data_IF_810319923880
#
_entry.id   IF_810319923880
#
_cell.length_a   1.000
_cell.length_b   1.000
_cell.length_c   1.000
_cell.angle_alpha   90.00
_cell.angle_beta   90.00
_cell.angle_gamma   90.00
#
_symmetry.space_group_name_H-M   'P 1'
#
loop_
_entity.id
_entity.type
_entity.pdbx_description
1 polymer ?
#
# COMPACT_ATOMS: atom_id res chain seq x y z
N UNK A 1 -10.13 -8.40 -17.87
CA UNK A 1 -8.81 -8.05 -16.88
C UNK A 1 -8.22 -7.03 -17.24
N UNK A 2 -8.62 -5.69 -16.60
CA UNK A 2 -8.46 -4.32 -17.16
C UNK A 2 -6.54 -3.93 -17.89
N UNK A 3 -6.50 -3.59 -18.75
CA UNK A 3 -5.29 -3.47 -19.76
C UNK A 3 -4.80 -2.22 -18.45
N UNK A 4 -3.44 -2.06 -18.84
CA UNK A 4 -2.43 -0.87 -17.89
C UNK A 4 -2.83 0.56 -18.29
N UNK A 5 -3.09 0.91 -19.19
CA UNK A 5 -3.03 1.60 -20.02
C UNK A 5 -4.67 2.57 -19.71
N UNK A 6 -5.67 1.71 -19.28
CA UNK A 6 -6.65 1.75 -18.74
C UNK A 6 -7.27 1.89 -17.25
N UNK A 7 -6.05 1.16 -16.71
CA UNK A 7 -6.03 1.17 -14.98
C UNK A 7 -6.20 1.97 -13.86
N UNK A 8 -7.16 2.13 -13.14
CA UNK A 8 -7.18 3.17 -12.11
C UNK A 8 -6.65 2.24 -11.51
N UNK A 9 -5.57 3.05 -10.51
CA UNK A 9 -4.58 2.34 -9.25
C UNK A 9 -4.54 3.58 -8.01
N UNK A 10 -4.70 3.24 -6.82
CA UNK A 10 -4.98 3.75 -5.53
C UNK A 10 -3.40 3.29 -5.10
N UNK A 11 -2.54 4.28 -4.44
CA UNK A 11 -1.68 4.31 -3.36
C UNK A 11 -2.12 4.54 -1.98
N UNK A 12 -2.04 3.68 -1.36
CA UNK A 12 -1.94 3.74 -0.05
C UNK A 12 -0.86 4.08 0.96
N UNK A 13 -0.41 5.42 1.52
CA UNK A 13 0.26 5.65 2.17
C UNK A 13 0.34 6.67 3.22
N UNK A 14 1.44 6.78 4.27
CA UNK A 14 0.76 8.41 5.29
C UNK A 14 2.85 8.21 5.20
N UNK A 15 2.62 9.42 6.24
CA UNK A 15 4.41 10.06 6.39
C UNK A 15 4.96 8.91 6.73
N UNK A 16 6.37 8.78 6.60
CA UNK A 16 7.12 7.74 6.88
C UNK A 16 7.27 6.71 5.71
N UNK A 17 6.59 6.74 4.41
CA UNK A 17 6.82 5.65 3.75
C UNK A 17 8.26 5.95 2.76
N UNK A 18 8.52 4.55 2.55
CA UNK A 18 9.88 4.76 1.99
C UNK A 18 9.81 5.52 0.76
N UNK A 19 10.74 6.46 0.34
CA UNK A 19 10.44 7.48 -0.95
C UNK A 19 10.17 6.25 -1.72
N UNK A 20 11.64 5.90 -2.84
CA UNK A 20 11.63 4.29 -3.81
C UNK A 20 10.42 3.64 -4.12
N UNK A 21 9.41 2.94 -2.70
CA UNK A 21 8.55 2.58 -3.21
C UNK A 21 7.07 2.92 -3.13
N UNK A 22 7.01 4.40 -3.19
CA UNK A 22 6.10 4.73 -3.88
C UNK A 22 6.50 5.68 -5.06
N UNK A 23 7.47 6.46 -5.74
CA UNK A 23 8.25 6.62 -6.47
C UNK A 23 8.04 6.17 -7.58
N UNK A 24 8.70 5.51 -7.55
CA UNK A 24 8.84 4.09 -8.68
C UNK A 24 7.46 3.35 -9.02
N UNK A 25 6.92 2.62 -8.33
CA UNK A 25 5.18 2.37 -8.74
C UNK A 25 5.08 3.76 -9.59
N UNK A 26 4.43 5.11 -8.76
CA UNK A 26 3.67 5.58 -9.27
C UNK A 26 4.41 6.24 -10.90
N UNK A 27 4.98 6.76 -11.20
CA UNK A 27 5.98 7.34 -12.07
C UNK A 27 5.94 6.35 -13.30
N UNK A 28 6.31 5.02 -12.97
CA UNK A 28 6.49 3.76 -14.12
C UNK A 28 4.58 3.25 -14.43
N UNK A 29 3.91 2.98 -13.21
CA UNK A 29 2.78 3.21 -13.78
C UNK A 29 1.90 3.84 -14.24
N UNK A 30 1.97 5.30 -14.48
CA UNK A 30 1.52 6.58 -15.30
C UNK A 30 2.06 6.72 -16.50
N UNK A 31 3.27 6.28 -16.35
CA UNK A 31 4.52 6.48 -17.72
C UNK A 31 3.72 5.45 -18.59
N UNK A 32 3.17 4.03 -18.47
CA UNK A 32 2.31 3.40 -19.32
C UNK A 32 1.16 3.18 -19.04
N UNK A 33 0.40 4.90 -18.83
CA UNK A 33 -1.00 4.93 -18.86
C UNK A 33 -2.07 4.69 -17.64
N UNK A 34 -1.75 4.26 -16.71
CA UNK A 34 -2.86 4.60 -15.47
C UNK A 34 -2.82 5.42 -14.98
N UNK A 35 -4.19 5.82 -14.43
CA UNK A 35 -4.43 6.50 -13.62
C UNK A 35 -4.66 6.31 -12.26
N UNK A 36 -3.44 7.27 -11.42
CA UNK A 36 -2.66 6.61 -10.15
C UNK A 36 -3.42 7.53 -9.39
N UNK A 37 -4.03 7.30 -8.26
CA UNK A 37 -4.02 8.33 -7.14
C UNK A 37 -3.46 7.63 -5.68
N UNK A 38 -3.18 8.90 -5.03
CA UNK A 38 -2.52 9.56 -3.89
C UNK A 38 -3.12 8.96 -2.60
N UNK A 39 -4.16 7.71 -2.21
CA UNK A 39 -4.88 8.34 -1.04
C UNK A 39 -3.71 7.86 0.15
N UNK A 40 -4.54 9.05 1.48
CA UNK A 40 -3.94 8.95 2.87
C UNK A 40 -4.93 9.08 4.19
N UNK A 41 -4.81 8.85 5.25
CA UNK A 41 -5.23 8.72 6.59
C UNK A 41 -5.34 10.38 6.31
N UNK A 42 -4.38 11.69 6.02
CA UNK A 42 -4.69 12.92 6.80
C UNK A 42 -4.19 13.29 4.64
N UNK A 43 -4.78 14.89 4.84
CA UNK A 43 -5.15 15.41 4.00
C UNK A 43 -3.51 16.25 3.62
N UNK A 44 -3.77 16.78 2.29
CA UNK A 44 -2.74 17.86 2.24
C UNK A 44 -1.20 16.84 1.27
N UNK A 45 -0.19 16.66 2.27
CA UNK A 45 0.89 16.07 1.58
C UNK A 45 1.24 15.30 3.04
N UNK A 46 2.07 14.05 1.99
CA UNK A 46 2.50 13.25 3.07
C UNK A 46 4.11 13.20 2.79
N UNK A 47 4.99 12.80 3.58
CA UNK A 47 6.55 12.82 3.84
C UNK A 47 7.22 11.59 4.04
N UNK A 48 7.66 11.73 2.80
CA UNK A 48 8.74 10.00 2.73
C UNK A 48 9.75 10.30 3.63
N UNK A 49 10.44 9.38 3.82
CA UNK A 49 11.65 8.26 4.26
C UNK A 49 12.45 7.99 3.44
N UNK A 50 13.36 8.74 3.53
CA UNK A 50 14.44 8.52 2.30
C UNK A 50 15.91 7.63 2.63
N UNK A 51 15.75 6.65 2.89
CA UNK A 51 16.59 5.46 3.87
C UNK A 51 17.45 5.67 5.27
N UNK A 52 17.45 7.44 5.13
CA UNK A 52 18.38 7.38 6.32
C UNK A 52 17.63 8.54 7.28
N UNK A 53 16.97 9.73 6.72
CA UNK A 53 16.30 11.10 6.94
C UNK A 53 14.70 11.44 6.49
N UNK A 54 14.48 11.78 6.55
CA UNK A 54 13.12 12.68 5.82
C UNK A 54 13.50 13.30 4.53
N UNK A 55 12.91 13.12 3.36
CA UNK A 55 12.83 13.48 2.28
C UNK A 55 11.52 14.03 1.89
N UNK A 56 11.78 14.23 0.81
CA UNK A 56 10.23 15.24 -0.08
C UNK A 56 8.80 14.94 0.05
N UNK A 57 7.90 15.10 -0.07
CA UNK A 57 6.61 15.29 -0.01
C UNK A 57 5.90 14.64 -1.09
N UNK A 58 4.76 14.07 -1.32
CA UNK A 58 3.61 13.89 -2.48
C UNK A 58 2.54 14.67 -1.81
N UNK A 59 1.57 15.20 -2.45
CA UNK A 59 0.21 15.66 -2.41
C UNK A 59 -0.67 14.37 -2.38
N UNK A 60 -1.74 14.48 -1.50
CA UNK A 60 -2.62 13.32 -1.28
C UNK A 60 -3.69 13.87 -2.65
N UNK A 61 -4.18 13.23 -2.76
CA UNK A 61 -5.18 13.01 -3.94
C UNK A 61 -6.73 13.12 -3.30
N UNK A 62 -7.39 12.15 -2.38
CA UNK A 62 -8.14 11.77 -1.57
C UNK A 62 -7.87 11.21 -0.02
N UNK A 63 -8.66 10.96 0.77
CA UNK A 63 -8.71 10.85 2.04
C UNK A 63 -9.28 8.84 2.02
N UNK A 64 -8.09 8.15 2.36
CA UNK A 64 -8.75 6.89 2.89
C UNK A 64 -10.29 6.48 3.07
N UNK A 65 -10.86 7.29 4.07
CA UNK A 65 -12.61 7.38 4.30
C UNK A 65 -13.53 7.29 2.84
N UNK A 66 -12.96 8.46 1.70
CA UNK A 66 -13.00 8.44 0.48
C UNK A 66 -13.07 7.19 -0.34
N UNK A 67 -12.04 6.21 -0.18
CA UNK A 67 -11.79 5.39 -1.33
C UNK A 67 -12.73 4.67 -1.37
N UNK A 68 -13.43 4.26 -2.71
CA UNK A 68 -14.31 3.66 -3.16
C UNK A 68 -13.95 2.47 -3.77
N UNK A 69 -13.59 1.19 -3.71
CA UNK A 69 -13.36 0.15 -4.41
C UNK A 69 -13.89 -0.39 -5.96
N UNK A 70 -15.06 0.24 -6.20
CA UNK A 70 -15.51 0.15 -7.06
C UNK A 70 -14.61 1.26 -8.48
N UNK A 71 -14.35 2.08 -7.67
CA UNK A 71 -13.58 3.43 -7.95
C UNK A 71 -12.42 2.76 -9.34
N UNK A 72 -11.43 1.56 -8.68
CA UNK A 72 -10.02 1.26 -8.68
C UNK A 72 -10.16 -0.27 -9.29
N UNK A 73 -8.93 -0.32 -9.93
CA UNK A 73 -8.62 -1.67 -10.49
C UNK A 73 -7.77 -3.00 -9.38
N UNK A 74 -6.56 -1.93 -8.50
CA UNK A 74 -5.71 -2.08 -8.13
C UNK A 74 -5.10 -1.00 -6.82
N UNK A 75 -4.38 -1.90 -5.73
CA UNK A 75 -4.22 -1.57 -4.81
C UNK A 75 -2.56 -1.55 -4.35
N UNK A 76 -2.01 -0.59 -4.20
CA UNK A 76 -0.24 -0.73 -4.42
C UNK A 76 -0.28 0.05 -2.69
N UNK A 77 0.78 -0.71 -1.69
CA UNK A 77 0.97 -0.63 -0.49
C UNK A 77 2.76 -0.29 -0.51
N UNK A 78 3.36 0.59 -0.67
CA UNK A 78 4.43 1.13 -0.40
C UNK A 78 4.99 1.28 1.07
N UNK A 79 6.05 0.45 1.71
CA UNK A 79 7.10 0.41 2.75
C UNK A 79 7.33 1.28 3.58
N UNK A 80 8.05 1.62 3.98
CA UNK A 80 8.88 2.10 4.94
C UNK A 80 8.65 1.38 6.29
N UNK A 81 8.98 1.65 7.79
CA UNK A 81 8.63 0.85 8.84
C UNK A 81 7.52 1.77 9.52
N UNK A 82 7.52 3.14 9.32
CA UNK A 82 6.73 3.95 9.77
C UNK A 82 5.11 3.90 9.32
N UNK A 83 5.12 3.94 8.24
CA UNK A 83 4.12 4.13 7.57
C UNK A 83 2.87 2.67 7.34
N UNK A 84 3.15 1.85 7.49
CA UNK A 84 2.60 0.87 7.25
C UNK A 84 2.08 -0.13 9.36
N UNK A 85 3.40 0.75 9.79
CA UNK A 85 2.54 0.60 11.51
C UNK A 85 1.77 1.56 12.00
N UNK A 86 1.28 3.00 11.06
CA UNK A 86 0.58 3.93 11.47
C UNK A 86 -0.60 3.62 10.71
N UNK A 87 -0.72 3.43 9.64
CA UNK A 87 -2.26 2.78 8.69
C UNK A 87 -2.38 1.35 9.78
N UNK A 88 -1.73 0.64 9.80
CA UNK A 88 -2.40 -0.71 10.29
C UNK A 88 -3.46 -0.50 11.48
N UNK A 89 -3.04 0.81 12.45
CA UNK A 89 -3.83 1.16 13.50
C UNK A 89 -4.81 1.87 12.95
N UNK A 90 -5.11 2.25 11.70
CA UNK A 90 -6.28 2.74 11.17
C UNK A 90 -7.16 2.67 10.47
N UNK A 91 -8.60 2.56 11.14
CA UNK A 91 -9.83 1.63 10.77
C UNK A 91 -10.29 1.85 9.40
N UNK A 92 -9.76 3.61 8.84
CA UNK A 92 -10.05 4.02 7.70
C UNK A 92 -9.19 3.25 6.36
N UNK A 93 -8.18 3.18 6.57
CA UNK A 93 -6.79 2.75 5.92
C UNK A 93 -7.18 0.85 5.79
N UNK A 94 -7.58 0.38 7.08
CA UNK A 94 -8.02 -1.28 7.24
C UNK A 94 -9.16 -1.53 6.38
N UNK A 95 -10.08 -0.28 6.46
CA UNK A 95 -11.06 -0.93 5.39
C UNK A 95 -10.86 -0.83 4.07
N UNK A 96 -10.20 0.13 3.78
CA UNK A 96 -9.69 -0.16 2.32
C UNK A 96 -8.88 -1.21 1.62
N UNK A 97 -7.99 -1.72 2.70
CA UNK A 97 -7.14 -2.97 2.75
C UNK A 97 -7.96 -4.21 2.56
N UNK A 98 -8.79 -3.96 3.61
CA UNK A 98 -9.31 -5.35 3.51
C UNK A 98 -10.54 -5.49 2.04
N UNK A 99 -11.14 -4.67 1.94
CA UNK A 99 -12.28 -4.36 1.28
C UNK A 99 -11.42 -4.98 -0.29
N UNK A 100 -10.40 -4.61 -0.15
CA UNK A 100 -9.72 -4.71 -1.76
C UNK A 100 -9.10 -6.47 -1.80
N UNK A 101 -8.77 -6.95 -0.31
CA UNK A 101 -8.23 -8.25 -0.45
C UNK A 101 -9.54 -9.12 -0.71
N UNK A 102 -10.98 -8.59 -0.04
CA UNK A 102 -12.27 -9.30 -0.56
C UNK A 102 -12.65 -9.39 -1.86
N UNK A 103 -12.04 -8.15 -2.51
CA UNK A 103 -12.54 -8.37 -3.82
C UNK A 103 -12.35 -9.27 -4.86
N UNK A 104 -10.66 -9.72 -4.97
CA UNK A 104 -9.89 -10.25 -5.29
C UNK A 104 -9.22 -9.45 -6.16
N UNK A 105 -9.52 -7.93 -6.26
CA UNK A 105 -8.79 -7.39 -7.43
C UNK A 105 -7.22 -7.08 -6.94
N UNK A 106 -6.29 -6.75 -7.70
CA UNK A 106 -4.79 -6.69 -7.45
C UNK A 106 -4.27 -5.68 -5.87
N UNK A 107 -3.93 -6.51 -5.76
CA UNK A 107 -2.63 -6.08 -4.51
C UNK A 107 -1.49 -6.24 -4.15
N UNK A 108 -0.89 -5.23 -4.28
CA UNK A 108 1.01 -5.39 -4.11
C UNK A 108 1.30 -4.87 -2.98
N UNK A 109 2.18 -5.57 -2.37
CA UNK A 109 2.62 -4.71 -0.97
C UNK A 109 3.86 -4.97 -1.01
N UNK A 110 5.58 -4.29 -0.07
CA UNK A 110 6.28 -4.27 -0.17
C UNK A 110 7.23 -3.96 0.94
N UNK A 111 8.23 -4.44 0.98
CA UNK A 111 8.95 -4.49 2.61
C UNK A 111 8.33 -4.38 3.55
N UNK A 112 8.17 -3.07 4.60
CA UNK A 112 7.37 -3.34 5.51
C UNK A 112 5.67 -3.37 5.55
N UNK A 113 5.40 -3.22 4.45
CA UNK A 113 3.60 -2.92 3.93
C UNK A 113 2.92 -4.56 3.88
N UNK A 114 3.48 -5.52 3.86
CA UNK A 114 2.80 -7.02 4.46
C UNK A 114 2.36 -6.73 5.65
N UNK A 115 2.80 -5.89 6.89
CA UNK A 115 2.09 -5.83 8.24
C UNK A 115 0.50 -5.45 8.06
N UNK A 116 0.18 -5.02 6.71
CA UNK A 116 -1.08 -4.61 6.75
C UNK A 116 -2.24 -5.69 6.34
N UNK A 117 -1.00 -6.53 5.18
CA UNK A 117 -1.73 -7.84 5.32
C UNK A 117 -2.23 -8.68 6.10
N UNK A 118 -0.98 -8.32 6.76
CA UNK A 118 -1.01 -9.26 8.62
C UNK A 118 -2.34 -9.16 9.40
N UNK A 119 -2.32 -7.62 9.23
CA UNK A 119 -3.78 -7.24 10.04
C UNK A 119 -4.58 -7.56 9.59
N UNK A 120 -5.37 -7.77 8.50
CA UNK A 120 -6.04 -7.97 7.49
C UNK A 120 -6.61 -9.48 7.39
N UNK A 121 -6.04 -10.26 8.28
CA UNK A 121 -5.39 -11.82 8.04
C UNK A 121 -5.98 -12.26 6.17
N UNK A 122 -4.76 -11.84 5.51
CA UNK A 122 -4.81 -11.81 4.23
C UNK A 122 -3.83 -12.63 3.82
N UNK A 123 -2.97 -13.08 4.93
CA UNK A 123 -1.82 -13.79 4.37
C UNK A 123 -2.09 -15.36 4.56
N UNK A 124 -2.57 -15.81 5.46
CA UNK A 124 -3.18 -17.26 5.75
C UNK A 124 -3.31 -18.38 4.65
N UNK A 125 -2.47 -18.73 5.06
CA UNK A 125 -2.16 -20.00 3.35
C UNK A 125 -1.75 -19.66 2.16
N UNK A 126 -1.26 -18.20 2.44
CA UNK A 126 -0.74 -17.95 0.45
C UNK A 126 0.86 -17.69 0.88
N UNK A 127 1.59 -17.83 -0.15
CA UNK A 127 2.74 -17.71 -0.35
C UNK A 127 2.94 -16.20 -0.72
N UNK A 128 4.17 -15.64 0.06
CA UNK A 128 4.15 -14.12 0.15
C UNK A 128 5.19 -14.09 0.73
N UNK A 129 6.13 -12.74 0.57
CA UNK A 129 7.28 -12.45 1.19
C UNK A 129 7.06 -10.45 1.80
N UNK A 130 8.28 -10.76 2.39
CA UNK A 130 8.07 -9.12 3.15
C UNK A 130 9.84 -8.79 3.24
N UNK A 131 9.90 -7.96 4.20
CA UNK A 131 11.08 -7.15 4.75
C UNK A 131 11.37 -8.40 5.50
N UNK A 132 12.90 -8.63 5.92
CA UNK A 132 13.23 -9.91 6.53
C UNK A 132 12.85 -9.53 8.07
N UNK A 133 12.86 -8.76 8.26
CA UNK A 133 12.75 -8.15 10.00
C UNK A 133 11.23 -8.58 10.07
N UNK A 134 10.45 -8.90 9.47
CA UNK A 134 8.94 -8.92 9.80
C UNK A 134 8.83 -10.73 9.38
N UNK A 135 9.50 -11.53 8.70
CA UNK A 135 9.04 -12.39 8.53
C UNK A 135 8.38 -13.36 9.34
N UNK A 136 8.74 -13.27 10.33
CA UNK A 136 8.01 -14.36 11.59
C UNK A 136 6.75 -13.43 11.92
N UNK A 137 6.52 -12.29 11.78
CA UNK A 137 5.31 -11.61 11.66
C UNK A 137 3.93 -12.67 10.88
N UNK A 138 4.54 -12.48 9.42
CA UNK A 138 3.90 -13.07 8.16
C UNK A 138 3.80 -14.59 8.81
N UNK A 139 4.49 -15.68 9.38
CA UNK A 139 4.68 -17.08 9.26
C UNK A 139 3.38 -16.78 10.81
N UNK A 140 3.62 -16.09 11.90
CA UNK A 140 2.71 -16.50 12.54
C UNK A 140 1.48 -15.92 12.23
N UNK A 141 1.20 -15.13 11.57
CA UNK A 141 -0.09 -14.55 10.60
C UNK A 141 -0.38 -15.72 9.72
N UNK A 142 0.19 -16.64 9.41
CA UNK A 142 -0.43 -18.17 8.90
C UNK A 142 0.06 -18.17 7.02
N UNK A 143 1.21 -16.82 6.68
CA UNK A 143 1.71 -16.69 5.71
C UNK A 143 2.76 -18.06 5.49
N UNK A 144 3.15 -18.63 4.10
CA UNK A 144 3.74 -19.14 3.30
C UNK A 144 5.14 -17.81 3.10
N UNK A 145 6.07 -18.21 4.01
CA UNK A 145 6.79 -17.03 3.57
C UNK A 145 8.03 -17.67 2.44
N UNK A 146 8.54 -16.61 1.71
CA UNK A 146 9.34 -17.13 0.43
C UNK A 146 10.31 -16.10 0.23
#
# INVERSE_FOLDING_TARGET
>A
MTSINSAKIVILATDGYERSELRVPYEELQRKGADVKIASIKDGEIKSWDEKDWGDSVKVDLLAKDVRIEDFDALVLPGGQINPDVLRANDDAMRVVKEFVKSGKVVAAICHAPWLLVEADAVRGREVTSYGSIKTDVKNAGGLWK
#
